data_IF_406389440276
#
_entry.id   IF_406389440276
#
_cell.length_a   1.000
_cell.length_b   1.000
_cell.length_c   1.000
_cell.angle_alpha   90.00
_cell.angle_beta   90.00
_cell.angle_gamma   90.00
#
_symmetry.space_group_name_H-M   'P 1'
#
loop_
_entity.id
_entity.type
_entity.pdbx_description
1 polymer ?
#
# COMPACT_ATOMS: atom_id res chain seq x y z
N UNK A 1 -49.74 8.39 -26.17
CA UNK A 1 -51.07 9.11 -25.08
C UNK A 1 -50.21 9.77 -23.66
N UNK A 2 -50.01 10.60 -23.77
CA UNK A 2 -50.24 11.52 -23.74
C UNK A 2 -49.64 12.65 -22.27
N UNK A 3 -48.79 13.62 -22.75
CA UNK A 3 -48.81 15.34 -22.43
C UNK A 3 -48.75 15.25 -21.08
N UNK A 4 -47.96 16.36 -20.68
CA UNK A 4 -48.38 17.14 -19.78
C UNK A 4 -46.77 17.49 -19.46
N UNK A 5 -45.79 18.30 -19.93
CA UNK A 5 -46.06 19.71 -20.08
C UNK A 5 -45.71 20.93 -19.11
N UNK A 6 -45.05 21.71 -18.48
CA UNK A 6 -45.30 23.06 -17.72
C UNK A 6 -44.91 23.13 -16.25
N UNK A 7 -44.16 23.78 -15.75
CA UNK A 7 -43.36 25.49 -16.16
C UNK A 7 -42.22 25.78 -15.62
N UNK A 8 -41.06 26.10 -15.22
CA UNK A 8 -40.47 27.25 -15.89
C UNK A 8 -41.34 28.57 -14.35
N UNK A 9 -39.97 28.86 -13.97
CA UNK A 9 -40.29 30.13 -13.06
C UNK A 9 -38.57 30.22 -13.20
N UNK A 10 -38.05 31.13 -13.44
CA UNK A 10 -36.77 32.09 -13.15
C UNK A 10 -37.78 33.26 -12.29
N UNK A 11 -36.38 32.79 -11.18
CA UNK A 11 -36.70 34.41 -10.73
C UNK A 11 -35.23 34.80 -10.50
N UNK A 12 -34.88 35.91 -11.30
CA UNK A 12 -33.48 36.77 -11.45
C UNK A 12 -33.97 37.69 -10.24
N UNK A 13 -33.38 37.90 -8.75
CA UNK A 13 -32.79 39.36 -8.49
C UNK A 13 -31.90 39.89 -8.22
N UNK A 14 -30.70 41.17 -8.93
CA UNK A 14 -30.09 41.74 -8.97
C UNK A 14 -30.12 43.36 -8.38
N UNK A 15 -29.59 42.98 -7.05
CA UNK A 15 -29.10 44.56 -6.68
C UNK A 15 -27.81 44.64 -6.69
N UNK A 16 -26.73 45.07 -6.79
CA UNK A 16 -26.39 46.70 -7.11
C UNK A 16 -26.16 47.78 -5.84
N UNK A 17 -24.84 47.91 -5.99
CA UNK A 17 -24.37 49.14 -5.79
C UNK A 17 -25.03 49.64 -4.17
N UNK A 18 -23.55 49.71 -3.42
CA UNK A 18 -22.71 50.91 -3.18
C UNK A 18 -21.40 51.00 -2.64
N UNK A 19 -20.63 51.10 -3.32
CA UNK A 19 -19.34 52.26 -3.08
C UNK A 19 -19.73 53.19 -2.74
N UNK A 20 -18.78 53.02 -1.07
CA UNK A 20 -18.34 55.05 -0.88
C UNK A 20 -17.05 54.89 -0.50
N UNK A 21 -16.45 55.58 -1.61
CA UNK A 21 -15.24 56.14 -1.33
C UNK A 21 -15.24 57.70 -0.28
N UNK A 22 -14.84 57.62 0.84
CA UNK A 22 -14.41 58.84 1.31
C UNK A 22 -13.17 58.80 2.10
N UNK A 23 -11.86 58.98 1.30
CA UNK A 23 -10.60 59.91 1.24
C UNK A 23 -10.76 61.03 2.13
N UNK A 24 -9.31 61.31 2.71
CA UNK A 24 -8.36 62.04 3.24
C UNK A 24 -8.80 63.42 4.09
N UNK A 25 -8.47 63.66 4.82
CA UNK A 25 -7.63 64.73 5.37
C UNK A 25 -6.57 64.25 6.46
N UNK A 26 -5.61 64.08 6.40
CA UNK A 26 -4.42 65.24 6.67
C UNK A 26 -4.48 66.33 7.33
N UNK A 27 -3.74 66.68 8.15
CA UNK A 27 -3.41 67.84 8.35
C UNK A 27 -2.90 68.02 9.92
N UNK A 28 -1.40 67.78 10.65
CA UNK A 28 -0.39 68.53 10.84
C UNK A 28 -1.18 69.98 11.63
N UNK A 29 -0.37 70.18 12.21
CA UNK A 29 0.55 71.31 12.96
C UNK A 29 1.68 70.86 14.17
N UNK A 30 2.69 70.52 14.37
CA UNK A 30 3.37 71.99 14.11
C UNK A 30 3.48 73.35 14.81
N UNK A 31 4.25 73.15 15.99
CA UNK A 31 4.66 74.64 15.78
C UNK A 31 4.59 75.43 16.54
N UNK A 32 4.76 76.20 17.99
CA UNK A 32 5.53 77.58 17.76
C UNK A 32 5.17 77.54 19.40
N UNK A 33 7.18 77.80 19.56
CA UNK A 33 7.68 78.73 19.98
C UNK A 33 6.92 80.24 20.54
N UNK A 34 7.83 81.02 21.34
CA UNK A 34 8.33 82.21 21.65
C UNK A 34 6.67 83.10 21.90
N UNK A 35 6.98 83.84 22.90
CA UNK A 35 7.28 85.34 23.23
C UNK A 35 6.91 85.56 24.93
N UNK A 36 8.41 85.88 25.26
CA UNK A 36 9.04 87.04 25.57
C UNK A 36 7.24 88.36 25.29
N UNK A 37 7.36 88.83 27.31
CA UNK A 37 7.26 90.64 26.95
C UNK A 37 7.75 90.90 28.74
N UNK A 38 8.93 91.65 28.21
CA UNK A 38 9.46 92.99 28.75
C UNK A 38 8.05 93.22 29.94
N UNK A 39 8.30 93.70 30.87
CA UNK A 39 8.30 95.38 31.24
C UNK A 39 8.80 95.40 32.90
N UNK A 40 9.97 96.45 32.40
CA UNK A 40 10.67 96.76 33.62
C UNK A 40 9.74 98.32 33.11
N UNK A 41 10.05 99.79 34.34
CA UNK A 41 10.28 99.57 35.31
C UNK A 41 9.80 100.67 36.00
N UNK A 42 10.10 100.90 37.24
CA UNK A 42 9.82 102.59 37.87
C UNK A 42 10.70 102.31 38.95
N UNK A 43 11.44 103.55 39.23
CA UNK A 43 12.61 104.26 40.08
C UNK A 43 11.59 104.50 40.99
N UNK A 44 12.08 104.65 42.47
CA UNK A 44 11.84 105.27 43.12
C UNK A 44 12.83 105.49 44.49
N UNK A 45 14.08 106.08 44.75
CA UNK A 45 14.81 107.15 46.10
C UNK A 45 15.08 106.38 47.15
N UNK A 46 16.43 106.42 47.38
CA UNK A 46 17.00 106.62 48.40
C UNK A 46 16.20 107.26 49.51
N UNK A 47 16.92 106.32 50.67
CA UNK A 47 17.81 106.90 51.85
C UNK A 47 18.46 106.17 52.60
N UNK A 48 19.61 106.78 52.99
CA UNK A 48 20.56 107.04 53.47
C UNK A 48 20.72 106.35 55.20
N UNK A 49 21.20 104.74 55.25
CA UNK A 49 21.94 104.69 56.66
C UNK A 49 22.70 104.04 56.75
N UNK A 50 24.03 104.25 57.15
CA UNK A 50 24.96 103.21 57.36
C UNK A 50 24.80 102.30 58.27
N UNK A 51 25.97 101.14 58.47
CA UNK A 51 25.75 99.90 58.60
C UNK A 51 25.95 99.42 59.64
N UNK A 52 25.40 98.17 60.42
CA UNK A 52 25.68 97.38 61.59
C UNK A 52 26.47 95.95 60.68
N UNK A 53 27.45 95.47 60.82
CA UNK A 53 28.21 94.77 60.17
C UNK A 53 27.93 93.32 61.67
N UNK A 54 26.36 92.56 61.00
CA UNK A 54 26.59 91.59 61.93
C UNK A 54 27.50 90.06 61.10
N UNK A 55 28.38 89.94 61.91
CA UNK A 55 29.26 88.70 60.88
C UNK A 55 28.17 87.72 61.65
N UNK A 56 27.19 87.02 60.35
CA UNK A 56 27.11 85.68 60.70
C UNK A 56 27.79 84.83 60.03
N UNK A 57 28.64 84.03 61.34
CA UNK A 57 28.98 82.79 61.55
C UNK A 57 28.34 81.97 60.31
N UNK A 58 28.94 81.61 59.14
CA UNK A 58 28.05 80.44 58.45
C UNK A 58 28.92 78.99 59.22
N UNK A 59 27.86 78.42 59.95
CA UNK A 59 28.28 76.97 60.38
C UNK A 59 29.40 75.99 59.54
N UNK A 60 30.48 75.86 60.15
CA UNK A 60 31.46 75.36 59.43
C UNK A 60 30.39 73.73 59.52
N UNK A 61 30.62 73.61 58.02
CA UNK A 61 29.91 72.48 57.52
C UNK A 61 31.36 71.56 57.11
N UNK A 62 31.59 70.43 58.23
CA UNK A 62 32.45 69.62 57.51
C UNK A 62 32.65 68.86 56.23
N UNK A 63 33.65 69.22 55.52
CA UNK A 63 33.30 68.48 54.13
C UNK A 63 33.34 67.31 54.10
N UNK A 64 33.38 66.45 54.94
CA UNK A 64 33.47 65.28 55.19
C UNK A 64 31.94 64.51 54.86
N UNK A 65 31.02 65.40 55.55
CA UNK A 65 29.36 65.41 55.25
C UNK A 65 29.10 65.22 54.14
N UNK A 66 29.56 66.11 53.08
CA UNK A 66 29.09 66.27 52.15
C UNK A 66 29.72 65.77 51.21
N UNK A 67 31.06 64.95 51.33
CA UNK A 67 31.33 63.87 50.39
C UNK A 67 30.22 62.40 50.78
N UNK A 68 30.13 62.37 51.92
CA UNK A 68 29.67 61.08 52.59
C UNK A 68 28.02 61.43 51.66
N UNK A 69 26.98 62.86 51.66
CA UNK A 69 25.69 62.98 51.14
C UNK A 69 25.85 62.48 49.37
N UNK A 70 27.31 63.37 49.05
CA UNK A 70 27.48 63.15 47.50
C UNK A 70 27.20 61.82 47.20
N UNK A 71 28.07 60.94 47.82
CA UNK A 71 28.25 58.99 47.52
C UNK A 71 26.93 58.50 48.23
N UNK A 72 26.54 58.96 49.05
CA UNK A 72 24.78 58.20 49.23
C UNK A 72 23.89 58.63 48.35
N UNK A 73 24.17 60.06 47.02
CA UNK A 73 22.74 59.94 46.09
C UNK A 73 23.69 59.38 45.05
N UNK A 74 24.71 59.42 44.59
CA UNK A 74 25.54 58.82 43.41
C UNK A 74 25.14 57.36 44.09
N UNK A 75 25.37 56.50 45.08
CA UNK A 75 25.00 55.14 44.98
C UNK A 75 23.55 54.94 44.77
N UNK A 76 22.48 56.06 45.42
CA UNK A 76 20.75 55.95 45.50
C UNK A 76 20.81 55.93 43.91
N UNK A 77 21.01 56.79 42.78
CA UNK A 77 21.15 57.40 41.54
C UNK A 77 21.42 55.67 41.05
N UNK A 78 22.58 55.55 41.02
CA UNK A 78 23.31 54.22 40.31
C UNK A 78 22.34 52.78 40.72
N UNK A 79 21.90 52.93 41.88
CA UNK A 79 20.87 51.93 42.38
C UNK A 79 19.42 51.96 41.58
N UNK A 80 19.15 53.08 41.53
CA UNK A 80 18.08 53.75 40.84
C UNK A 80 17.65 53.05 39.03
N UNK A 81 18.85 53.63 38.73
CA UNK A 81 19.26 53.62 37.31
C UNK A 81 19.51 51.58 36.96
N UNK A 82 20.25 50.88 38.03
CA UNK A 82 20.13 49.63 37.73
C UNK A 82 19.10 48.67 38.05
N UNK A 83 18.37 49.49 38.58
CA UNK A 83 17.01 48.61 39.30
C UNK A 83 15.79 48.95 37.63
N UNK A 84 15.99 50.08 37.29
CA UNK A 84 15.41 50.35 35.90
C UNK A 84 15.65 50.20 34.91
N UNK A 85 16.96 49.53 34.40
CA UNK A 85 17.51 48.92 33.54
C UNK A 85 16.83 47.58 33.65
N UNK A 86 17.01 46.57 34.61
CA UNK A 86 16.55 45.78 35.60
C UNK A 86 14.96 45.32 35.15
N UNK A 87 13.92 46.55 35.23
CA UNK A 87 12.70 46.39 34.91
C UNK A 87 12.58 46.70 33.64
N UNK A 88 13.35 47.37 33.17
CA UNK A 88 12.70 47.68 31.30
C UNK A 88 13.65 45.90 30.84
N UNK A 89 14.41 45.54 31.06
CA UNK A 89 14.97 44.63 30.89
C UNK A 89 13.51 42.78 30.63
N UNK A 90 13.10 42.88 32.28
CA UNK A 90 12.26 42.32 32.60
C UNK A 90 11.10 42.40 31.91
N UNK A 91 10.64 43.55 31.66
CA UNK A 91 9.07 44.20 31.25
C UNK A 91 9.86 43.55 29.61
N UNK A 92 11.03 43.75 28.29
CA UNK A 92 11.24 43.56 27.19
C UNK A 92 10.73 42.00 27.38
N UNK A 93 11.65 41.50 28.32
CA UNK A 93 11.44 40.25 28.32
C UNK A 93 9.66 39.48 28.22
N UNK A 94 9.31 40.18 28.92
CA UNK A 94 7.11 39.55 29.44
C UNK A 94 6.92 40.19 28.17
N UNK A 95 7.19 40.81 27.18
CA UNK A 95 6.40 41.48 25.99
C UNK A 95 7.09 40.77 25.23
N UNK A 96 8.38 40.17 25.04
CA UNK A 96 9.05 39.22 23.88
C UNK A 96 8.07 38.00 24.21
N UNK A 97 8.18 37.35 25.54
CA UNK A 97 7.63 35.74 25.42
C UNK A 97 5.77 35.92 25.70
N UNK A 98 5.47 37.13 25.70
CA UNK A 98 3.97 36.87 25.70
C UNK A 98 3.25 36.93 24.02
N UNK A 99 4.41 36.74 22.73
CA UNK A 99 3.73 35.83 21.97
C UNK A 99 4.61 34.83 21.16
N UNK A 100 5.89 34.88 21.99
CA UNK A 100 6.87 33.89 21.54
C UNK A 100 7.17 32.72 22.78
N UNK A 101 7.14 31.71 21.61
CA UNK A 101 7.98 30.20 22.42
C UNK A 101 9.67 30.82 23.43
N UNK A 102 9.48 30.45 24.67
CA UNK A 102 10.59 30.69 25.52
C UNK A 102 11.85 29.72 25.07
N UNK A 103 13.02 29.47 25.57
CA UNK A 103 14.28 28.92 26.33
C UNK A 103 13.53 27.76 26.02
N UNK A 104 14.43 26.54 25.32
CA UNK A 104 14.28 25.31 25.36
C UNK A 104 12.89 24.81 24.82
N UNK A 105 12.20 25.01 24.10
CA UNK A 105 10.82 24.18 23.86
C UNK A 105 10.72 23.89 22.77
N UNK A 106 10.49 22.34 22.65
CA UNK A 106 10.66 22.17 21.19
C UNK A 106 9.15 21.37 21.30
N UNK A 107 9.02 20.93 20.08
CA UNK A 107 7.24 21.03 19.66
C UNK A 107 7.64 19.82 18.53
N UNK A 108 7.14 18.28 18.68
CA UNK A 108 7.59 17.37 17.62
C UNK A 108 9.05 16.95 17.04
N UNK A 109 9.61 17.45 18.51
CA UNK A 109 11.48 17.38 18.08
C UNK A 109 11.52 18.32 17.58
N UNK A 110 10.90 19.34 17.41
CA UNK A 110 11.54 20.80 16.42
C UNK A 110 11.80 21.90 17.21
N UNK A 111 12.91 22.77 17.37
CA UNK A 111 13.08 23.69 18.73
C UNK A 111 12.38 25.16 18.18
N UNK A 112 11.34 25.74 18.39
CA UNK A 112 10.41 26.40 18.92
C UNK A 112 11.03 28.09 19.26
N UNK A 113 12.00 27.98 19.33
CA UNK A 113 12.54 29.33 20.46
C UNK A 113 12.48 30.45 19.89
N UNK A 114 11.55 31.35 20.36
CA UNK A 114 11.89 33.26 19.73
C UNK A 114 10.99 32.92 18.65
N UNK A 115 10.17 31.50 18.19
CA UNK A 115 9.02 31.59 17.05
C UNK A 115 8.25 32.12 17.59
N UNK A 116 7.16 33.02 16.67
CA UNK A 116 5.84 33.24 16.93
C UNK A 116 4.37 31.78 16.66
N UNK A 117 3.82 31.74 17.52
CA UNK A 117 2.39 30.85 17.09
C UNK A 117 2.44 30.47 15.57
N UNK A 118 2.27 31.61 14.12
CA UNK A 118 2.00 31.47 13.10
C UNK A 118 3.22 30.39 12.55
N UNK A 119 4.60 31.03 12.70
CA UNK A 119 5.95 30.81 12.32
C UNK A 119 5.86 29.30 13.07
N UNK A 120 5.45 28.63 13.95
CA UNK A 120 5.21 27.28 14.48
C UNK A 120 4.62 26.29 13.64
N UNK A 121 3.18 27.08 13.56
CA UNK A 121 1.98 25.78 12.79
C UNK A 121 2.41 25.94 11.21
N UNK A 122 3.06 26.82 10.74
CA UNK A 122 3.42 27.17 9.37
C UNK A 122 4.83 26.03 9.18
N UNK A 123 5.50 25.98 10.08
CA UNK A 123 6.85 25.13 10.24
C UNK A 123 6.16 23.71 9.95
N UNK A 124 5.62 23.67 11.40
CA UNK A 124 4.76 21.95 11.55
C UNK A 124 3.94 21.62 10.31
N UNK A 125 3.11 22.30 9.60
CA UNK A 125 2.13 22.10 8.52
C UNK A 125 3.14 21.80 7.10
N UNK A 126 4.19 22.67 7.49
CA UNK A 126 5.53 22.49 6.44
C UNK A 126 5.92 20.87 6.42
N UNK A 127 6.47 20.39 7.90
CA UNK A 127 6.90 19.07 8.17
C UNK A 127 5.80 18.57 7.51
N UNK A 128 4.73 18.15 8.08
CA UNK A 128 4.09 17.26 7.69
C UNK A 128 3.63 16.93 6.18
N UNK A 129 3.25 18.13 5.27
CA UNK A 129 3.16 18.05 3.76
C UNK A 129 4.67 17.64 3.69
N UNK A 130 5.98 17.22 4.26
CA UNK A 130 6.87 16.18 3.16
C UNK A 130 6.96 15.21 3.91
N UNK A 131 5.58 14.02 4.50
CA UNK A 131 5.56 13.11 4.89
C UNK A 131 5.63 12.35 3.70
N UNK A 132 6.55 11.03 4.10
CA UNK A 132 6.49 10.15 2.76
C UNK A 132 5.84 8.67 3.44
N UNK A 133 4.65 8.42 2.39
CA UNK A 133 4.55 6.80 2.68
C UNK A 133 4.76 5.54 1.22
N UNK A 134 6.03 4.80 1.76
CA UNK A 134 6.47 4.08 0.81
C UNK A 134 5.15 3.00 0.62
N UNK A 135 4.65 2.69 -0.25
CA UNK A 135 3.62 1.54 -0.69
C UNK A 135 4.62 0.76 -1.92
N UNK A 136 4.67 -0.62 -1.11
CA UNK A 136 5.01 -1.96 -1.27
C UNK A 136 3.84 -2.44 -2.43
N UNK A 137 4.37 -2.61 -3.72
CA UNK A 137 3.22 -3.23 -4.49
C UNK A 137 4.02 -4.61 -4.69
N UNK A 138 3.41 -5.26 -5.30
CA UNK A 138 4.10 -7.23 -5.78
C UNK A 138 5.53 -6.86 -6.51
N UNK A 139 4.79 -5.74 -7.52
CA UNK A 139 6.03 -5.81 -8.74
C UNK A 139 6.65 -4.59 -8.63
N UNK A 140 6.54 -3.52 -7.49
CA UNK A 140 7.04 -2.38 -7.83
C UNK A 140 7.27 -1.48 -6.32
N UNK A 141 8.07 -0.82 -5.99
CA UNK A 141 7.40 0.41 -5.11
C UNK A 141 6.83 1.47 -5.55
N UNK A 142 5.73 2.33 -5.01
CA UNK A 142 5.98 3.42 -5.40
C UNK A 142 6.03 4.34 -3.67
N UNK A 143 6.52 5.56 -3.64
CA UNK A 143 6.61 6.23 -2.85
C UNK A 143 5.80 8.09 -3.03
N UNK A 144 4.43 8.08 -1.96
CA UNK A 144 3.87 8.68 -2.54
C UNK A 144 4.00 10.08 -1.32
N UNK A 145 4.19 11.32 -1.85
CA UNK A 145 3.97 12.07 -0.76
C UNK A 145 2.97 13.24 -0.57
N UNK A 146 3.00 13.60 0.77
CA UNK A 146 1.66 14.19 1.22
C UNK A 146 0.75 15.43 0.62
N UNK A 147 2.28 16.27 0.20
CA UNK A 147 2.21 17.31 -0.57
C UNK A 147 1.68 17.25 -1.72
N UNK A 148 2.10 16.19 -2.27
CA UNK A 148 1.70 16.09 -4.15
C UNK A 148 -0.28 15.99 -4.21
N UNK A 149 -0.74 15.86 -2.69
CA UNK A 149 -1.90 14.81 -2.82
C UNK A 149 -3.26 16.39 -2.49
N UNK A 150 -2.39 17.45 -2.66
CA UNK A 150 -3.22 18.62 -2.04
C UNK A 150 -3.99 18.45 -0.77
N UNK A 151 -3.37 17.38 -0.23
CA UNK A 151 -3.83 17.48 1.22
C UNK A 151 -4.39 18.27 1.86
N UNK A 152 -5.19 18.82 2.70
CA UNK A 152 -5.47 19.73 4.01
C UNK A 152 -5.62 18.58 5.15
N UNK A 153 -3.72 19.41 6.00
CA UNK A 153 -3.66 19.13 6.94
C UNK A 153 -3.34 19.58 7.99
N UNK A 154 -4.53 19.87 8.64
CA UNK A 154 -4.87 20.75 10.00
C UNK A 154 -3.82 20.02 11.19
N UNK A 155 -3.37 20.98 12.48
CA UNK A 155 -2.97 20.32 13.87
C UNK A 155 -4.02 20.32 14.51
N UNK A 156 -4.26 18.85 15.27
CA UNK A 156 -5.41 18.46 15.64
C UNK A 156 -5.64 19.71 17.04
N UNK A 157 -4.68 20.13 17.68
CA UNK A 157 -4.31 21.29 18.86
C UNK A 157 -3.47 22.43 18.62
N UNK A 158 -4.29 23.77 18.96
CA UNK A 158 -3.75 24.65 18.69
C UNK A 158 -2.51 24.93 19.55
N UNK A 159 -1.49 25.40 18.53
CA UNK A 159 -0.27 26.02 19.33
C UNK A 159 -0.22 26.70 19.79
N UNK A 160 -1.17 27.75 19.74
CA UNK A 160 -1.29 29.10 20.82
C UNK A 160 -2.20 28.45 22.20
N UNK A 161 -2.61 27.36 21.95
CA UNK A 161 -2.42 26.40 23.78
C UNK A 161 -1.70 26.22 24.32
N UNK A 162 -0.33 25.67 23.59
CA UNK A 162 0.33 25.40 24.19
C UNK A 162 1.41 26.64 24.88
N UNK A 163 1.23 27.78 23.99
CA UNK A 163 2.31 29.11 24.54
C UNK A 163 1.49 29.49 25.51
N UNK A 164 0.24 29.58 25.65
CA UNK A 164 -0.85 29.94 26.60
C UNK A 164 -0.26 29.16 28.21
N UNK A 165 -0.14 27.77 27.95
CA UNK A 165 0.43 27.11 29.22
C UNK A 165 1.33 27.33 30.08
N UNK A 166 2.16 28.42 29.53
CA UNK A 166 3.41 29.41 30.24
C UNK A 166 3.22 30.31 29.91
N UNK A 167 3.36 31.15 31.53
CA UNK A 167 2.85 32.55 32.10
C UNK A 167 4.47 33.51 31.58
N UNK A 168 4.51 34.36 30.54
CA UNK A 168 5.00 35.08 30.01
C UNK A 168 6.15 35.89 31.83
N UNK A 169 5.49 36.62 32.44
CA UNK A 169 5.78 36.95 33.74
C UNK A 169 6.84 35.92 33.92
N UNK A 170 7.27 34.49 34.02
CA UNK A 170 8.09 33.85 34.50
C UNK A 170 8.65 33.11 33.43
N UNK A 171 9.48 34.43 32.69
CA UNK A 171 10.30 33.61 31.18
C UNK A 171 11.55 33.45 31.69
N UNK A 172 11.72 34.20 32.86
CA UNK A 172 13.07 34.08 33.24
C UNK A 172 13.44 32.36 34.15
N UNK A 173 12.53 32.20 34.91
CA UNK A 173 12.52 31.02 35.21
C UNK A 173 12.19 29.71 34.40
N UNK A 174 11.68 29.88 33.46
CA UNK A 174 10.75 29.09 32.57
C UNK A 174 12.51 28.54 31.77
N UNK A 175 13.09 29.67 31.23
CA UNK A 175 14.15 29.34 30.60
C UNK A 175 15.41 28.70 31.26
N UNK A 176 15.38 27.95 32.56
CA UNK A 176 16.34 26.71 33.17
C UNK A 176 15.31 25.69 33.07
N UNK A 177 14.06 25.62 32.51
CA UNK A 177 13.42 24.71 32.45
C UNK A 177 12.84 24.09 30.50
N UNK A 178 13.23 22.56 30.04
CA UNK A 178 13.07 21.89 29.15
C UNK A 178 11.70 21.88 29.16
N UNK A 179 11.01 22.20 27.93
CA UNK A 179 9.26 22.02 27.53
C UNK A 179 9.77 20.45 26.22
N UNK A 180 8.90 19.99 25.80
CA UNK A 180 8.79 19.24 25.18
C UNK A 180 7.35 18.62 24.97
N UNK A 181 6.81 19.25 23.49
CA UNK A 181 4.97 19.33 23.24
C UNK A 181 5.49 18.20 22.14
N UNK A 182 3.91 17.81 22.00
CA UNK A 182 3.50 16.95 20.86
C UNK A 182 2.61 17.20 20.29
N UNK A 183 2.05 17.47 18.79
CA UNK A 183 0.72 17.54 18.31
C UNK A 183 0.79 16.88 17.37
N UNK A 184 -0.66 16.45 17.24
CA UNK A 184 -0.70 15.08 16.21
C UNK A 184 -1.43 16.00 15.30
N UNK A 185 -1.48 15.41 13.66
CA UNK A 185 -1.59 16.20 13.07
C UNK A 185 -3.24 15.45 12.59
N UNK A 186 -4.19 16.02 11.60
CA UNK A 186 -5.39 15.59 10.96
C UNK A 186 -4.90 15.32 9.71
N UNK A 187 -4.95 14.53 8.91
CA UNK A 187 -5.26 14.64 7.66
C UNK A 187 -6.29 14.17 7.02
N UNK A 188 -6.54 14.95 6.24
CA UNK A 188 -7.78 14.97 5.51
C UNK A 188 -7.71 15.56 3.92
N UNK A 189 -7.57 13.84 3.57
CA UNK A 189 -7.37 14.07 2.44
C UNK A 189 -8.35 13.55 1.23
N UNK A 190 -8.65 14.30 0.03
CA UNK A 190 -9.63 14.28 -1.01
C UNK A 190 -9.31 13.09 -1.46
N UNK A 191 -10.51 12.26 -1.83
CA UNK A 191 -9.83 10.72 -2.06
C UNK A 191 -10.15 10.77 -3.65
N UNK A 192 -10.30 11.79 -4.84
CA UNK A 192 -10.49 11.93 -5.72
C UNK A 192 -8.94 12.37 -6.12
N UNK A 193 -8.09 13.19 -5.46
CA UNK A 193 -7.32 13.60 -5.81
C UNK A 193 -5.84 12.68 -5.55
N UNK A 194 -6.20 11.75 -4.06
CA UNK A 194 -5.68 11.14 -3.66
C UNK A 194 -5.01 9.84 -4.80
N UNK A 195 -6.77 9.52 -5.42
CA UNK A 195 -6.76 8.49 -6.49
C UNK A 195 -5.96 8.84 -7.81
N UNK A 196 -6.07 10.29 -7.72
CA UNK A 196 -4.81 10.82 -9.55
C UNK A 196 -3.59 10.76 -8.54
N UNK A 197 -3.15 11.39 -7.88
CA UNK A 197 -1.72 11.08 -7.14
C UNK A 197 -1.09 9.54 -7.25
N UNK A 198 -2.28 8.56 -6.84
CA UNK A 198 -1.88 7.04 -6.64
C UNK A 198 -1.69 6.10 -8.65
N UNK A 199 -2.69 6.81 -9.22
CA UNK A 199 -2.44 6.69 -10.68
C UNK A 199 -1.41 6.49 -11.61
N UNK A 200 -0.47 7.46 -11.11
CA UNK A 200 1.18 7.67 -10.81
C UNK A 200 1.43 6.19 -11.21
N UNK A 201 1.42 5.68 -10.17
CA UNK A 201 2.08 4.26 -10.01
C UNK A 201 1.76 4.03 -11.18
N UNK A 202 2.64 2.94 -11.66
CA UNK A 202 2.78 2.09 -12.31
C UNK A 202 2.09 0.57 -12.42
N UNK A 203 1.71 0.05 -11.17
CA UNK A 203 1.18 -0.56 -10.26
C UNK A 203 -0.67 -0.96 -10.99
N UNK A 204 -0.81 0.68 -10.63
CA UNK A 204 -2.10 0.54 -11.38
C UNK A 204 -2.68 1.12 -12.60
N UNK A 205 -1.73 0.74 -13.30
CA UNK A 205 -1.78 0.90 -14.69
C UNK A 205 -2.99 -0.42 -15.08
N UNK A 206 -4.22 -0.41 -15.52
CA UNK A 206 -4.68 -1.01 -16.07
C UNK A 206 -4.43 -2.63 -16.77
N UNK A 207 -3.55 -1.76 -17.76
CA UNK A 207 -3.32 -2.80 -19.31
C UNK A 207 -2.16 -3.51 -18.71
N UNK A 208 -1.20 -3.28 -17.11
CA UNK A 208 -0.41 -3.95 -16.74
C UNK A 208 -1.14 -4.76 -16.11
N UNK A 209 -2.10 -5.08 -14.81
CA UNK A 209 -2.36 -5.71 -14.23
C UNK A 209 -3.51 -7.21 -14.86
N UNK A 210 -2.76 -8.25 -13.72
CA UNK A 210 -2.96 -9.94 -13.96
C UNK A 210 -3.99 -10.30 -13.45
N UNK A 211 -5.11 -10.88 -14.24
CA UNK A 211 -5.77 -11.53 -13.01
C UNK A 211 -5.68 -12.47 -12.65
N UNK A 212 -5.89 -13.32 -11.16
CA UNK A 212 -5.47 -14.39 -9.89
C UNK A 212 -5.79 -15.32 -11.00
N UNK A 213 -5.29 -16.56 -10.45
CA UNK A 213 -5.57 -17.70 -11.79
C UNK A 213 -6.00 -18.73 -10.32
N UNK A 214 -7.10 -19.23 -10.40
CA UNK A 214 -7.48 -20.29 -9.85
C UNK A 214 -7.01 -21.64 -9.59
N UNK A 215 -6.86 -22.67 -8.82
CA UNK A 215 -6.37 -23.75 -8.64
C UNK A 215 -7.24 -24.47 -9.31
N UNK A 216 -6.46 -25.15 -9.81
CA UNK A 216 -6.90 -26.54 -10.62
C UNK A 216 -6.36 -27.71 -10.30
N UNK A 217 -7.37 -28.97 -11.07
CA UNK A 217 -6.36 -30.33 -10.89
C UNK A 217 -6.00 -30.62 -12.39
N UNK A 218 -4.87 -31.50 -12.43
CA UNK A 218 -4.90 -31.67 -13.77
C UNK A 218 -4.12 -32.73 -13.90
N UNK A 219 -4.15 -33.99 -14.56
CA UNK A 219 -3.80 -35.30 -15.16
C UNK A 219 -2.79 -35.02 -16.20
N UNK A 220 -1.37 -35.40 -15.48
CA UNK A 220 -0.31 -35.36 -15.80
C UNK A 220 1.01 -36.56 -15.33
N UNK A 221 1.80 -37.21 -16.30
CA UNK A 221 2.73 -38.03 -15.55
C UNK A 221 2.28 -39.47 -15.41
N UNK A 222 0.74 -40.03 -15.20
CA UNK A 222 0.12 -40.41 -14.50
C UNK A 222 -0.29 -40.24 -13.19
N UNK A 223 -0.96 -39.14 -13.01
CA UNK A 223 -0.58 -39.10 -11.48
C UNK A 223 -1.92 -37.43 -11.95
N UNK A 224 -2.67 -37.08 -10.62
CA UNK A 224 -3.28 -36.30 -10.51
C UNK A 224 -2.79 -35.17 -9.86
N UNK A 225 -2.60 -34.12 -10.49
CA UNK A 225 -1.67 -32.84 -9.84
C UNK A 225 -2.89 -31.74 -9.34
N UNK A 226 -2.90 -31.09 -8.12
CA UNK A 226 -3.16 -29.54 -7.94
C UNK A 226 -2.30 -28.75 -8.39
N UNK A 227 -2.59 -28.12 -9.09
CA UNK A 227 -1.73 -26.89 -9.13
C UNK A 227 -2.35 -25.46 -8.72
N UNK A 228 -2.04 -24.93 -7.60
CA UNK A 228 -2.24 -24.13 -6.48
C UNK A 228 -3.00 -22.78 -7.63
N UNK A 229 -3.38 -21.98 -6.64
CA UNK A 229 -3.98 -20.85 -7.21
C UNK A 229 -2.64 -19.88 -7.45
N UNK A 230 -2.73 -18.67 -8.55
CA UNK A 230 -1.09 -17.45 -8.01
C UNK A 230 -2.28 -16.11 -7.85
N UNK A 231 -2.05 -15.29 -7.17
CA UNK A 231 -3.13 -14.21 -6.86
C UNK A 231 -2.02 -13.15 -7.69
N UNK A 232 -2.93 -12.65 -8.78
CA UNK A 232 -2.87 -11.51 -10.12
C UNK A 232 -2.00 -10.61 -9.01
N UNK A 233 -1.93 -9.65 -9.93
CA UNK A 233 -1.58 -8.14 -10.06
C UNK A 233 -2.42 -6.93 -9.71
N UNK A 234 -3.61 -7.61 -10.08
CA UNK A 234 -4.85 -6.92 -10.00
C UNK A 234 -5.39 -6.38 -8.92
N UNK A 235 -5.46 -5.41 -8.31
CA UNK A 235 -5.88 -4.42 -7.00
C UNK A 235 -7.47 -3.91 -6.99
N UNK A 236 -7.84 -4.59 -5.96
CA UNK A 236 -9.57 -3.57 -5.14
C UNK A 236 -8.66 -2.32 -4.92
N UNK A 237 -8.98 -1.84 -5.87
CA UNK A 237 -8.75 0.23 -5.82
C UNK A 237 -9.37 0.47 -4.73
N UNK A 238 -10.49 0.33 -4.21
CA UNK A 238 -11.51 0.47 -3.35
C UNK A 238 -10.59 0.48 -1.93
N UNK A 239 -10.21 -0.83 -1.92
CA UNK A 239 -10.04 -1.71 -0.42
C UNK A 239 -8.21 -0.85 -0.37
N UNK A 240 -7.74 -0.72 -1.67
CA UNK A 240 -6.33 0.26 -1.51
C UNK A 240 -6.26 1.55 -0.79
N UNK A 241 -6.94 2.87 -1.32
CA UNK A 241 -7.34 3.46 -1.32
C UNK A 241 -7.56 3.80 0.55
N UNK A 242 -8.64 2.98 0.85
CA UNK A 242 -8.79 3.01 2.39
C UNK A 242 -7.99 2.60 3.21
N UNK A 243 -6.99 2.03 2.83
CA UNK A 243 -5.77 1.33 3.54
C UNK A 243 -4.68 2.36 3.18
N UNK A 244 -4.33 3.23 2.12
CA UNK A 244 -3.50 4.03 2.12
C UNK A 244 -4.16 5.43 3.53
N UNK A 245 -5.48 6.04 3.15
CA UNK A 245 -6.24 6.86 3.84
C UNK A 245 -5.86 6.53 5.49
N UNK A 246 -5.91 5.37 5.66
CA UNK A 246 -6.10 5.06 6.90
C UNK A 246 -4.54 4.92 7.32
N UNK A 247 -3.49 4.65 6.86
CA UNK A 247 -1.58 4.85 6.81
C UNK A 247 -1.57 6.46 7.00
N UNK A 248 -2.29 7.06 6.25
CA UNK A 248 -1.71 8.40 6.11
C UNK A 248 -2.39 9.13 7.66
N UNK A 249 -3.39 8.67 8.45
CA UNK A 249 -3.71 9.05 9.16
C UNK A 249 -3.40 8.69 10.95
N UNK A 250 -2.57 7.15 10.61
CA UNK A 250 -1.54 6.79 11.45
C UNK A 250 -0.03 6.99 11.54
N UNK A 251 0.17 8.27 10.25
CA UNK A 251 1.61 8.23 10.09
C UNK A 251 2.44 7.04 9.76
N UNK A 252 2.26 5.78 9.06
CA UNK A 252 2.73 4.93 8.81
C UNK A 252 3.61 5.33 7.53
N UNK A 253 4.82 4.63 7.70
CA UNK A 253 5.78 4.98 6.96
C UNK A 253 5.42 4.49 5.74
N UNK A 254 5.38 2.96 5.99
CA UNK A 254 5.04 2.07 4.78
C UNK A 254 4.12 1.11 5.17
N UNK A 255 3.54 0.87 3.61
CA UNK A 255 2.38 0.41 3.24
C UNK A 255 2.45 -1.15 2.73
N UNK A 256 2.79 -2.19 2.73
CA UNK A 256 2.83 -3.52 2.23
C UNK A 256 1.42 -3.55 1.92
N UNK A 257 0.94 -3.46 0.63
CA UNK A 257 -0.43 -4.02 -0.54
C UNK A 257 -0.75 -5.32 -0.82
N UNK A 258 0.07 -5.95 -0.61
CA UNK A 258 -0.10 -7.53 -0.30
C UNK A 258 -0.38 -8.27 1.24
N UNK A 259 0.23 -7.74 1.98
CA UNK A 259 0.19 -8.29 4.02
C UNK A 259 -1.45 -7.31 4.08
N UNK A 260 -1.83 -6.13 3.59
CA UNK A 260 -3.10 -5.42 3.76
C UNK A 260 -4.25 -6.26 2.61
N UNK A 261 -3.97 -7.25 2.19
CA UNK A 261 -5.03 -8.05 1.15
C UNK A 261 -5.67 -7.17 -0.17
N UNK A 262 -5.19 -5.91 -0.55
CA UNK A 262 -5.36 -5.07 -1.49
C UNK A 262 -5.60 -5.48 -3.11
N UNK A 263 -5.07 -6.66 -3.09
CA UNK A 263 -5.35 -7.96 -4.15
C UNK A 263 -6.26 -8.55 -4.23
N UNK A 264 -7.03 -8.81 -5.49
CA UNK A 264 -8.11 -9.71 -5.67
C UNK A 264 -7.93 -10.83 -5.83
N UNK A 265 -8.15 -11.78 -5.01
CA UNK A 265 -7.12 -13.33 -4.60
C UNK A 265 -8.39 -14.21 -5.86
N UNK A 266 -7.79 -15.04 -5.79
CA UNK A 266 -8.28 -16.03 -6.78
C UNK A 266 -9.85 -17.00 -5.96
N UNK A 267 -10.57 -16.95 -6.85
CA UNK A 267 -12.01 -17.78 -6.73
C UNK A 267 -12.00 -18.76 -5.36
N UNK A 268 -11.38 -19.70 -6.41
CA UNK A 268 -10.80 -21.12 -6.16
C UNK A 268 -9.62 -21.33 -5.60
N UNK A 269 -9.08 -21.77 -4.38
CA UNK A 269 -8.23 -22.46 -3.53
C UNK A 269 -7.68 -23.81 -3.72
N UNK A 270 -6.73 -23.75 -3.40
CA UNK A 270 -5.89 -25.45 -3.22
C UNK A 270 -6.67 -26.31 -2.35
N UNK A 271 -7.21 -25.37 -1.20
CA UNK A 271 -7.58 -26.43 -0.08
C UNK A 271 -9.32 -26.27 0.02
N UNK A 272 -10.18 -25.70 -1.10
CA UNK A 272 -11.12 -25.43 -1.13
C UNK A 272 -11.79 -27.13 -1.24
N UNK A 273 -13.11 -27.18 -0.83
CA UNK A 273 -13.52 -28.72 -1.02
C UNK A 273 -14.15 -29.09 -2.36
N UNK A 274 -14.11 -28.48 -3.59
CA UNK A 274 -14.03 -28.59 -4.82
C UNK A 274 -12.97 -29.10 -5.49
N UNK A 275 -11.67 -29.11 -4.92
CA UNK A 275 -10.70 -29.26 -5.58
C UNK A 275 -10.59 -30.28 -4.56
N UNK A 276 -10.55 -30.65 -3.69
CA UNK A 276 -10.41 -31.88 -2.91
C UNK A 276 -10.79 -32.72 -3.75
N UNK A 277 -12.21 -32.85 -3.81
CA UNK A 277 -13.13 -33.56 -4.14
C UNK A 277 -12.54 -34.10 -5.68
N UNK A 278 -12.16 -33.21 -6.38
CA UNK A 278 -12.00 -33.05 -7.88
C UNK A 278 -10.50 -34.27 -8.08
N UNK A 279 -9.47 -33.79 -7.01
CA UNK A 279 -8.05 -34.49 -7.11
C UNK A 279 -8.54 -36.27 -6.69
N UNK A 280 -9.23 -36.33 -5.23
CA UNK A 280 -9.84 -37.81 -4.65
C UNK A 280 -10.42 -38.47 -6.39
N UNK A 281 -11.50 -37.55 -6.82
CA UNK A 281 -12.40 -38.36 -8.44
C UNK A 281 -10.84 -38.52 -9.13
N UNK A 282 -10.11 -37.89 -9.65
CA UNK A 282 -8.80 -37.65 -10.46
C UNK A 282 -7.78 -38.83 -10.08
N UNK A 283 -7.65 -39.30 -8.79
CA UNK A 283 -6.55 -39.92 -7.92
C UNK A 283 -7.56 -41.03 -8.77
N UNK A 284 -9.07 -41.71 -8.38
CA UNK A 284 -9.58 -42.99 -8.50
C UNK A 284 -9.75 -42.71 -9.81
N UNK A 285 -9.71 -41.69 -10.94
CA UNK A 285 -9.83 -42.78 -12.48
C UNK A 285 -8.31 -43.19 -12.72
N UNK A 286 -6.92 -42.04 -12.10
CA UNK A 286 -5.72 -42.59 -12.41
C UNK A 286 -5.46 -43.82 -12.04
N UNK A 287 -6.34 -44.69 -10.36
CA UNK A 287 -5.85 -45.67 -10.24
C UNK A 287 -6.69 -46.87 -11.08
N UNK A 288 -7.41 -46.66 -11.71
CA UNK A 288 -8.07 -47.78 -12.75
C UNK A 288 -7.26 -48.50 -13.23
N UNK A 289 -7.52 -49.89 -13.28
CA UNK A 289 -6.74 -51.07 -14.21
C UNK A 289 -7.78 -51.28 -15.22
N UNK A 290 -6.74 -50.61 -16.22
CA UNK A 290 -7.47 -50.96 -17.75
C UNK A 290 -6.66 -52.14 -18.22
N UNK A 291 -7.34 -53.39 -17.94
CA UNK A 291 -6.48 -54.34 -18.80
C UNK A 291 -6.95 -55.32 -20.60
N UNK A 292 -6.25 -55.37 -20.80
CA UNK A 292 -6.42 -56.56 -22.45
C UNK A 292 -5.73 -57.55 -21.50
N UNK A 293 -6.77 -58.79 -22.27
CA UNK A 293 -6.04 -59.86 -22.60
C UNK A 293 -6.31 -60.63 -23.88
N UNK A 294 -5.27 -60.72 -23.90
CA UNK A 294 -5.06 -61.63 -25.50
C UNK A 294 -4.79 -63.28 -25.20
N UNK A 295 -5.59 -63.96 -24.04
CA UNK A 295 -5.31 -64.88 -23.73
C UNK A 295 -4.40 -65.49 -23.17
N UNK A 296 -3.00 -65.63 -23.86
CA UNK A 296 -1.77 -66.30 -23.74
C UNK A 296 -0.85 -64.90 -22.39
N UNK A 297 -1.09 -63.65 -22.28
CA UNK A 297 -0.61 -62.71 -21.65
C UNK A 297 -2.01 -61.58 -21.46
N UNK A 298 -1.48 -60.83 -20.37
CA UNK A 298 -2.58 -59.35 -20.57
C UNK A 298 -1.19 -58.91 -20.70
N UNK A 299 -2.18 -57.37 -20.97
CA UNK A 299 -1.63 -55.70 -20.98
C UNK A 299 -2.14 -54.84 -20.07
N UNK A 300 -1.70 -54.12 -19.52
CA UNK A 300 -2.56 -53.26 -18.71
C UNK A 300 -2.18 -51.59 -19.23
N UNK A 301 -3.19 -51.06 -19.12
CA UNK A 301 -2.87 -49.78 -19.93
C UNK A 301 -2.04 -48.79 -19.04
N UNK A 302 -0.46 -48.29 -19.01
CA UNK A 302 0.21 -47.76 -17.96
C UNK A 302 -0.60 -46.36 -17.91
N UNK A 303 -0.31 -45.84 -16.80
CA UNK A 303 -1.38 -45.02 -15.90
C UNK A 303 -0.87 -43.21 -16.84
N UNK A 304 0.40 -43.54 -17.07
CA UNK A 304 1.10 -42.23 -18.00
C UNK A 304 -0.22 -41.84 -19.42
N UNK A 305 -0.44 -43.39 -20.00
CA UNK A 305 -1.62 -43.42 -20.96
C UNK A 305 -2.98 -42.79 -20.80
N UNK A 306 -3.15 -43.59 -19.61
CA UNK A 306 -4.44 -43.07 -18.94
C UNK A 306 -5.19 -41.54 -18.95
N UNK A 307 -3.97 -41.00 -18.09
CA UNK A 307 -3.39 -39.51 -17.92
C UNK A 307 -3.83 -38.96 -19.22
N UNK A 308 -3.07 -38.84 -20.37
CA UNK A 308 -3.25 -38.64 -21.75
C UNK A 308 -4.38 -38.23 -22.02
N UNK A 309 -5.65 -39.92 -22.13
CA UNK A 309 -6.76 -39.94 -22.55
C UNK A 309 -7.66 -39.07 -21.92
N UNK A 310 -7.14 -38.60 -20.63
CA UNK A 310 -8.66 -37.74 -19.79
C UNK A 310 -7.84 -36.52 -19.49
N UNK A 311 -8.59 -35.47 -19.37
CA UNK A 311 -8.36 -34.31 -18.92
C UNK A 311 -9.82 -33.83 -17.83
N UNK A 312 -9.29 -32.72 -16.67
CA UNK A 312 -10.71 -32.20 -16.03
C UNK A 312 -11.07 -30.93 -16.88
N UNK A 313 -12.23 -31.30 -16.20
CA UNK A 313 -12.94 -29.95 -17.06
C UNK A 313 -13.08 -28.49 -16.21
N UNK A 314 -13.67 -27.50 -16.52
CA UNK A 314 -13.80 -26.43 -15.78
C UNK A 314 -14.54 -26.62 -14.72
N UNK A 315 -15.41 -27.64 -14.94
CA UNK A 315 -16.16 -27.66 -13.77
C UNK A 315 -16.23 -28.83 -12.77
N UNK A 316 -14.55 -29.09 -12.83
CA UNK A 316 -14.01 -30.14 -11.93
C UNK A 316 -14.48 -31.55 -12.48
N UNK A 317 -15.28 -31.72 -13.68
CA UNK A 317 -15.12 -33.85 -13.94
C UNK A 317 -14.51 -34.35 -15.09
N UNK A 318 -14.00 -35.27 -14.10
CA UNK A 318 -12.91 -36.02 -15.27
C UNK A 318 -13.81 -36.16 -16.71
N UNK A 319 -13.10 -35.86 -17.48
CA UNK A 319 -13.88 -35.91 -18.94
C UNK A 319 -12.55 -36.61 -20.01
N UNK A 320 -13.13 -37.81 -20.65
CA UNK A 320 -12.55 -38.24 -21.47
C UNK A 320 -12.13 -37.62 -22.81
N UNK A 321 -10.87 -37.53 -24.01
CA UNK A 321 -11.18 -37.41 -24.86
C UNK A 321 -11.24 -38.56 -25.80
N UNK A 322 -11.83 -37.82 -26.55
CA UNK A 322 -11.71 -39.37 -28.12
C UNK A 322 -10.82 -39.20 -28.36
N UNK A 323 -10.57 -37.77 -29.55
CA UNK A 323 -9.21 -37.85 -29.70
C UNK A 323 -8.00 -38.78 -29.47
N UNK A 324 -7.80 -38.48 -28.19
CA UNK A 324 -6.88 -38.56 -27.73
C UNK A 324 -6.67 -40.56 -27.29
N UNK A 325 -7.81 -40.77 -27.19
CA UNK A 325 -8.05 -42.34 -27.10
C UNK A 325 -8.05 -42.67 -28.51
N UNK A 326 -8.46 -42.61 -29.71
CA UNK A 326 -8.30 -42.72 -31.10
C UNK A 326 -6.56 -42.87 -31.43
N UNK A 327 -5.80 -41.49 -30.91
CA UNK A 327 -4.54 -41.62 -30.68
C UNK A 327 -3.88 -42.57 -30.21
N UNK A 328 -4.34 -42.69 -28.88
CA UNK A 328 -4.21 -44.16 -28.40
C UNK A 328 -4.02 -45.63 -28.76
N UNK A 329 -5.21 -45.86 -29.24
CA UNK A 329 -5.57 -47.02 -30.35
C UNK A 329 -4.42 -47.19 -31.30
N UNK A 330 -4.29 -45.99 -32.11
CA UNK A 330 -3.88 -46.44 -33.35
C UNK A 330 -1.95 -46.75 -33.32
N UNK A 331 -1.99 -46.10 -32.06
CA UNK A 331 -0.64 -46.55 -31.22
C UNK A 331 -0.27 -48.35 -30.74
N UNK A 332 -1.41 -48.56 -30.02
CA UNK A 332 -1.98 -49.80 -29.79
C UNK A 332 -1.51 -51.00 -30.70
N UNK A 333 -2.25 -50.20 -31.87
CA UNK A 333 -2.90 -51.55 -33.05
C UNK A 333 -1.38 -51.27 -33.46
N UNK A 334 -0.58 -50.44 -33.93
CA UNK A 334 0.49 -50.83 -34.54
C UNK A 334 1.84 -51.87 -33.65
N UNK A 335 1.48 -51.59 -32.04
CA UNK A 335 2.09 -52.53 -31.05
C UNK A 335 1.45 -53.65 -31.32
N UNK A 336 -0.07 -54.38 -31.17
CA UNK A 336 -0.15 -55.46 -30.93
C UNK A 336 -0.87 -55.87 -31.85
N UNK A 337 -0.88 -55.48 -33.07
CA UNK A 337 -1.24 -56.02 -34.83
C UNK A 337 -0.02 -56.94 -34.48
N UNK A 338 -0.24 -58.11 -34.72
CA UNK A 338 1.06 -59.47 -34.83
C UNK A 338 0.95 -59.80 -35.78
N UNK A 339 -0.01 -60.03 -37.05
CA UNK A 339 -0.30 -60.31 -38.16
C UNK A 339 0.54 -60.45 -39.50
N UNK A 340 1.17 -61.21 -39.74
CA UNK A 340 1.88 -60.62 -41.21
C UNK A 340 3.31 -59.61 -41.24
N UNK A 341 3.36 -59.98 -39.48
CA UNK A 341 4.71 -59.04 -38.90
C UNK A 341 5.80 -60.50 -39.07
N UNK A 342 7.32 -59.87 -39.24
CA UNK A 342 8.14 -60.88 -39.29
C UNK A 342 8.64 -61.20 -38.07
N UNK A 343 9.15 -62.23 -37.74
CA UNK A 343 9.35 -63.18 -36.01
C UNK A 343 10.67 -63.66 -36.32
N UNK A 344 11.65 -63.53 -35.67
CA UNK A 344 12.76 -64.27 -35.10
C UNK A 344 12.14 -65.72 -34.36
N UNK A 345 12.79 -66.43 -34.83
CA UNK A 345 12.60 -68.10 -34.25
C UNK A 345 13.54 -68.42 -34.01
N UNK A 346 13.85 -68.89 -32.68
CA UNK A 346 15.04 -70.20 -32.47
C UNK A 346 14.73 -71.69 -32.71
N UNK A 347 15.02 -72.22 -33.95
CA UNK A 347 15.60 -73.74 -33.57
C UNK A 347 15.66 -74.58 -32.33
N UNK A 348 15.44 -75.91 -32.71
CA UNK A 348 16.03 -76.90 -31.52
C UNK A 348 17.08 -76.82 -31.80
N UNK A 349 17.80 -76.65 -33.25
CA UNK A 349 19.29 -76.74 -33.55
C UNK A 349 20.22 -75.55 -32.84
N UNK A 350 19.47 -74.69 -31.93
CA UNK A 350 19.70 -73.02 -31.81
C UNK A 350 20.24 -72.10 -32.61
N UNK A 351 19.80 -72.57 -34.00
CA UNK A 351 19.91 -71.47 -34.86
C UNK A 351 18.60 -70.42 -35.53
N UNK A 352 19.31 -69.16 -34.92
CA UNK A 352 17.81 -68.18 -35.07
C UNK A 352 17.56 -67.89 -36.61
N UNK A 353 16.76 -68.42 -36.91
CA UNK A 353 15.47 -67.94 -38.50
C UNK A 353 14.77 -66.72 -38.47
N UNK A 354 14.19 -66.37 -39.34
CA UNK A 354 13.55 -65.12 -39.57
C UNK A 354 11.81 -65.73 -40.36
N UNK A 355 11.09 -66.16 -39.72
CA UNK A 355 9.80 -66.47 -40.04
C UNK A 355 9.27 -65.04 -40.65
N UNK A 356 8.92 -65.10 -41.80
CA UNK A 356 8.09 -64.43 -42.63
C UNK A 356 6.25 -64.28 -42.13
N UNK A 357 5.72 -62.83 -41.65
CA UNK A 357 4.13 -63.11 -41.36
C UNK A 357 3.75 -63.91 -42.09
N UNK A 358 2.63 -64.32 -41.45
CA UNK A 358 1.55 -65.00 -42.23
C UNK A 358 0.30 -64.64 -41.80
N UNK A 359 -0.34 -65.72 -41.70
CA UNK A 359 -2.30 -65.27 -40.78
C UNK A 359 -2.16 -65.48 -40.11
N UNK A 360 -1.71 -65.70 -39.18
CA UNK A 360 -1.63 -65.97 -37.77
C UNK A 360 -1.04 -64.82 -36.82
N UNK A 361 -1.81 -64.35 -35.55
CA UNK A 361 -1.47 -63.42 -35.31
C UNK A 361 -3.06 -62.24 -34.92
N UNK A 362 -2.70 -61.24 -34.10
CA UNK A 362 -3.71 -60.35 -33.94
C UNK A 362 -3.71 -59.32 -34.93
N UNK A 363 -5.18 -58.77 -35.43
CA UNK A 363 -5.14 -57.62 -36.08
C UNK A 363 -6.42 -56.99 -35.45
N UNK A 364 -5.90 -55.56 -34.72
CA UNK A 364 -6.40 -54.88 -34.10
C UNK A 364 -7.26 -53.76 -35.24
N UNK A 365 -8.99 -54.03 -34.50
CA UNK A 365 -10.04 -53.55 -35.36
C UNK A 365 -9.91 -51.92 -34.63
N UNK A 366 -8.82 -51.26 -34.79
CA UNK A 366 -9.04 -49.64 -34.32
C UNK A 366 -9.82 -49.05 -34.06
N UNK A 367 -11.22 -49.04 -34.96
CA UNK A 367 -12.55 -48.01 -34.97
C UNK A 367 -13.19 -48.91 -34.08
N UNK A 368 -13.39 -50.00 -34.52
CA UNK A 368 -14.25 -50.64 -32.59
C UNK A 368 -13.87 -50.82 -31.27
N UNK A 369 -12.14 -50.77 -31.17
CA UNK A 369 -11.51 -50.45 -30.47
C UNK A 369 -11.60 -49.31 -29.73
N UNK A 370 -11.94 -48.35 -30.18
CA UNK A 370 -11.19 -46.83 -29.85
C UNK A 370 -13.15 -46.41 -29.50
N UNK A 371 -13.97 -46.76 -30.11
CA UNK A 371 -15.36 -46.52 -29.31
C UNK A 371 -15.67 -47.46 -28.18
N UNK A 372 -15.08 -48.89 -27.89
CA UNK A 372 -15.03 -49.59 -26.61
C UNK A 372 -14.39 -49.21 -25.75
N UNK A 373 -13.02 -48.52 -26.16
CA UNK A 373 -12.00 -48.14 -24.81
C UNK A 373 -12.69 -46.80 -24.50
N UNK A 374 -13.29 -46.13 -25.46
CA UNK A 374 -13.63 -44.77 -24.55
C UNK A 374 -15.17 -44.99 -23.90
N UNK A 375 -15.57 -45.53 -23.79
CA UNK A 375 -17.17 -46.16 -23.47
C UNK A 375 -16.93 -46.99 -22.05
N UNK A 376 -15.62 -47.58 -22.40
CA UNK A 376 -15.07 -48.55 -20.56
C UNK A 376 -14.40 -47.39 -19.90
N UNK A 377 -13.69 -46.21 -21.13
CA UNK A 377 -13.21 -45.32 -19.32
C UNK A 377 -14.22 -44.73 -19.23
N UNK A 378 -15.22 -44.31 -19.92
CA UNK A 378 -15.90 -42.56 -19.72
C UNK A 378 -17.49 -43.38 -18.41
N UNK A 379 -16.68 -45.10 -18.06
CA UNK A 379 -17.43 -45.34 -16.88
C UNK A 379 -17.02 -45.61 -15.69
N UNK A 380 -15.50 -44.76 -15.30
CA UNK A 380 -14.26 -44.29 -14.65
C UNK A 380 -14.15 -45.78 -13.49
N UNK A 381 -14.24 -47.37 -14.25
CA UNK A 381 -14.20 -48.09 -13.70
C UNK A 381 -12.82 -49.28 -14.07
N UNK A 382 -12.39 -49.98 -13.14
CA UNK A 382 -11.26 -50.94 -13.83
C UNK A 382 -12.21 -52.09 -14.87
N UNK A 383 -11.65 -52.23 -15.61
CA UNK A 383 -11.89 -53.10 -16.94
C UNK A 383 -10.86 -54.38 -17.41
N UNK A 384 -11.25 -55.59 -17.44
CA UNK A 384 -10.32 -56.68 -18.57
C UNK A 384 -11.50 -56.38 -19.77
N UNK A 385 -10.84 -56.80 -20.70
CA UNK A 385 -11.30 -57.51 -22.14
C UNK A 385 -10.55 -57.74 -23.03
N UNK A 386 -10.92 -58.45 -23.43
CA UNK A 386 -9.98 -59.05 -25.26
C UNK A 386 -11.01 -57.71 -26.01
N UNK A 387 -9.41 -57.16 -26.73
CA UNK A 387 -9.02 -55.75 -27.90
C UNK A 387 -9.98 -56.13 -28.82
N UNK A 388 -10.98 -55.32 -29.22
CA UNK A 388 -11.22 -55.65 -30.55
C UNK A 388 -10.77 -56.15 -31.87
N UNK A 389 -11.11 -56.93 -32.73
CA UNK A 389 -10.05 -57.63 -33.51
C UNK A 389 -10.72 -58.03 -34.82
N UNK A 390 -10.49 -57.89 -36.02
CA UNK A 390 -10.66 -58.64 -36.92
C UNK A 390 -10.00 -59.88 -37.02
N UNK A 391 -9.32 -59.94 -36.57
CA UNK A 391 -8.28 -61.42 -36.26
C UNK A 391 -7.12 -61.36 -34.92
N UNK A 392 -8.09 -62.93 -34.38
CA UNK A 392 -7.43 -63.26 -33.30
C UNK A 392 -5.57 -64.08 -33.19
N UNK A 393 -5.02 -63.72 -32.46
CA UNK A 393 -3.74 -64.20 -32.68
C UNK A 393 -3.48 -65.63 -31.57
N UNK A 394 -4.49 -65.86 -31.28
CA UNK A 394 -4.33 -67.52 -30.57
C UNK A 394 -5.83 -68.32 -31.39
N UNK A 395 -4.93 -69.97 -30.64
CA UNK A 395 -5.28 -71.44 -31.70
C UNK A 395 -6.91 -70.88 -30.58
N UNK A 396 -7.80 -71.62 -31.41
CA UNK A 396 -9.24 -71.95 -30.34
C UNK A 396 -9.30 -73.20 -29.49
N UNK A 397 -7.85 -73.50 -29.36
CA UNK A 397 -7.79 -74.83 -28.16
C UNK A 397 -6.69 -74.44 -27.68
N UNK A 398 -6.44 -73.62 -26.11
CA UNK A 398 -5.65 -73.42 -25.28
C UNK A 398 -4.13 -74.23 -25.58
N UNK A 399 -3.98 -74.76 -25.92
CA UNK A 399 -2.25 -75.51 -26.32
C UNK A 399 -1.59 -75.71 -27.47
N UNK A 400 -2.33 -74.80 -28.71
CA UNK A 400 -1.70 -74.83 -29.91
C UNK A 400 -1.98 -73.41 -30.27
N UNK A 401 -1.15 -72.32 -29.78
CA UNK A 401 -0.75 -70.93 -29.87
C UNK A 401 -0.12 -71.34 -30.74
N UNK A 402 -0.12 -71.14 -32.61
CA UNK A 402 0.76 -71.57 -33.71
C UNK A 402 1.82 -69.95 -33.40
N UNK A 403 0.70 -68.94 -32.99
CA UNK A 403 2.05 -67.82 -33.07
C UNK A 403 3.13 -67.55 -32.39
N UNK A 404 3.09 -68.80 -31.18
CA UNK A 404 3.97 -69.35 -29.94
C UNK A 404 4.71 -70.52 -30.14
N UNK A 405 3.78 -71.19 -30.67
CA UNK A 405 4.60 -72.68 -30.81
C UNK A 405 4.59 -73.16 -32.69
N UNK A 406 5.97 -72.72 -32.68
CA UNK A 406 6.60 -73.26 -34.23
C UNK A 406 6.90 -74.68 -34.60
N UNK A 407 6.67 -75.45 -34.89
CA UNK A 407 6.98 -77.32 -35.14
C UNK A 407 7.91 -76.91 -36.12
N UNK A 408 9.23 -77.16 -36.05
CA UNK A 408 10.01 -77.61 -36.93
C UNK A 408 9.55 -79.12 -38.07
N UNK A 409 8.99 -78.90 -38.97
CA UNK A 409 8.62 -80.64 -39.53
C UNK A 409 10.37 -80.36 -40.80
N UNK A 410 10.79 -81.35 -40.11
CA UNK A 410 11.80 -82.00 -41.18
C UNK A 410 11.14 -82.67 -42.80
#
# INVERSE_FOLDING_TARGET
MSRGKKDREEITNTEEVKETEVSDEMEKAEDSEKAEDDKKPEETKETDDKPVSLYVQEPFIDPSVYRQRRKKRIIRTVTIAVVATLLAVYIGGVLFHMHRFGANTTINGRNVVGKSVQSVEDMLLSDARKYTLDIKFKDSDFTFVLGDADSDVALTDSVDTLLKKHSPFLWFVNSFHSYDYKIDYTVNCDREKLEACLQASPALDRASMTESKDAKVVLEDGEAKVIPEETGTKLDTAKLYDKVINALKNYDTTLDVEAEECYIPAHILADSESILKTKEDADAFVDIEAVYDFGSYTYTIPKEELTKMAYVSSDGSIQISRSNVEAYVEKFKEKFTTADTDREFTTHDKKTILVHGGYYGWVIDAETEAEELYDLLSKKKSFTKEPACKRRGYALCAQNDIGSTYVEVD
#
